data_IF_393838528286
#
_entry.id   IF_393838528286
#
_cell.length_a   1.000
_cell.length_b   1.000
_cell.length_c   1.000
_cell.angle_alpha   90.00
_cell.angle_beta   90.00
_cell.angle_gamma   90.00
#
_symmetry.space_group_name_H-M   'P 1'
#
loop_
_entity.id
_entity.type
_entity.pdbx_description
1 polymer ?
#
# COMPACT_ATOMS: atom_id res chain seq x y z
N UNK A 1 52.12 -16.23 -21.95
CA UNK A 1 52.10 -14.83 -21.23
C UNK A 1 50.56 -14.86 -20.37
N UNK A 2 50.37 -15.67 -19.31
CA UNK A 2 48.85 -15.67 -19.05
C UNK A 2 48.59 -14.77 -17.90
N UNK A 3 48.05 -13.64 -18.17
CA UNK A 3 47.39 -12.14 -16.80
C UNK A 3 46.12 -12.98 -16.24
N UNK A 4 46.66 -13.46 -14.90
CA UNK A 4 45.51 -13.93 -13.99
C UNK A 4 45.41 -12.51 -13.40
N UNK A 5 43.89 -12.23 -14.01
CA UNK A 5 42.95 -11.18 -12.90
C UNK A 5 42.33 -11.62 -12.20
N UNK A 6 42.55 -11.58 -10.76
CA UNK A 6 41.99 -11.85 -9.45
C UNK A 6 40.99 -10.61 -8.86
N UNK A 7 39.86 -10.98 -9.33
CA UNK A 7 38.84 -9.95 -8.88
C UNK A 7 38.80 -10.28 -7.13
N UNK A 8 39.51 -9.39 -6.65
CA UNK A 8 39.16 -9.61 -4.65
C UNK A 8 37.80 -8.63 -4.93
N UNK A 9 36.06 -9.07 -5.48
CA UNK A 9 35.14 -8.22 -5.06
C UNK A 9 35.27 -8.04 -3.38
N UNK A 10 35.12 -6.78 -3.09
CA UNK A 10 35.33 -5.89 -1.67
C UNK A 10 34.23 -6.42 -1.05
N UNK A 11 33.97 -7.16 -0.97
CA UNK A 11 32.94 -8.20 -0.06
C UNK A 11 32.21 -6.89 0.76
N UNK A 12 32.95 -6.27 1.82
CA UNK A 12 32.83 -5.41 2.09
C UNK A 12 31.39 -4.44 1.99
N UNK A 13 31.86 -3.92 0.71
CA UNK A 13 31.20 -3.01 -0.27
C UNK A 13 30.00 -3.35 -0.57
N UNK A 14 29.37 -4.75 -1.43
CA UNK A 14 28.83 -5.24 -1.69
C UNK A 14 27.79 -5.46 -0.12
N UNK A 15 28.38 -6.12 0.95
CA UNK A 15 27.06 -6.20 2.21
C UNK A 15 26.62 -4.53 2.67
N UNK A 16 27.71 -3.68 2.43
CA UNK A 16 26.56 -2.87 2.87
C UNK A 16 25.76 -1.95 1.75
N UNK A 17 25.99 -2.17 0.67
CA UNK A 17 25.18 -2.06 -0.79
C UNK A 17 23.57 -3.18 -0.29
N UNK A 18 24.34 -4.24 -0.39
CA UNK A 18 22.72 -5.53 -0.19
C UNK A 18 21.81 -4.75 1.25
N UNK A 19 22.54 -4.43 2.23
CA UNK A 19 22.37 -3.72 3.47
C UNK A 19 21.48 -2.70 3.53
N UNK A 20 21.75 -1.69 2.66
CA UNK A 20 21.34 -0.31 2.69
C UNK A 20 20.00 -0.95 1.19
N UNK A 21 19.69 -1.69 0.25
CA UNK A 21 18.81 -2.11 -0.33
C UNK A 21 17.67 -2.72 0.40
N UNK A 22 18.23 -4.01 1.04
CA UNK A 22 17.59 -4.10 2.23
C UNK A 22 16.25 -3.56 3.19
N UNK A 23 16.90 -2.52 4.00
CA UNK A 23 16.69 -1.21 4.39
C UNK A 23 15.36 -0.89 3.90
N UNK A 24 15.83 -0.95 2.53
CA UNK A 24 14.58 0.31 1.64
C UNK A 24 13.91 -0.24 0.78
N UNK A 25 13.41 -1.74 0.69
CA UNK A 25 12.86 -2.39 0.09
C UNK A 25 11.03 -2.36 0.65
N UNK A 26 11.42 -2.58 2.26
CA UNK A 26 10.14 -2.64 3.23
C UNK A 26 9.85 -0.94 3.10
N UNK A 27 10.13 -0.18 2.95
CA UNK A 27 9.54 1.48 2.71
C UNK A 27 8.92 1.50 1.64
N UNK A 28 9.59 1.14 0.44
CA UNK A 28 8.88 0.76 -0.97
C UNK A 28 7.56 0.60 -1.08
N UNK A 29 7.80 -1.00 -0.58
CA UNK A 29 6.59 -1.60 -0.67
C UNK A 29 5.25 -0.84 0.07
N UNK A 30 5.97 -0.73 1.69
CA UNK A 30 4.43 -0.12 2.23
C UNK A 30 3.85 1.48 1.70
N UNK A 31 4.88 1.69 0.81
CA UNK A 31 4.40 3.12 0.24
C UNK A 31 3.21 2.80 -0.82
N UNK A 32 3.71 1.66 -1.79
CA UNK A 32 3.23 1.13 -2.71
C UNK A 32 1.83 0.33 -2.61
N UNK A 33 1.78 -0.14 -1.51
CA UNK A 33 0.69 -0.88 -1.00
C UNK A 33 -0.52 0.10 -0.47
N UNK A 34 -0.21 1.61 0.49
CA UNK A 34 -0.92 2.37 0.60
C UNK A 34 -1.53 3.05 -0.59
N UNK A 35 -0.21 3.28 -1.34
CA UNK A 35 -1.18 4.37 -2.49
C UNK A 35 -2.14 3.61 -3.59
N UNK A 36 -1.81 1.71 -3.51
CA UNK A 36 -2.61 1.22 -4.06
C UNK A 36 -3.68 1.22 -3.11
N UNK A 37 -3.97 1.30 -2.14
CA UNK A 37 -4.97 1.16 -1.44
C UNK A 37 -6.17 2.85 -1.70
N UNK A 38 -4.96 3.66 -1.76
CA UNK A 38 -5.67 5.30 -1.67
C UNK A 38 -6.49 5.10 -3.53
N UNK A 39 -5.90 4.25 -4.28
CA UNK A 39 -6.68 4.22 -5.73
C UNK A 39 -8.11 3.62 -5.72
N UNK A 40 -7.57 2.28 -5.50
CA UNK A 40 -8.94 1.74 -5.16
C UNK A 40 -10.06 2.30 -3.94
N UNK A 41 -9.71 2.51 -2.84
CA UNK A 41 -10.62 3.89 -2.21
C UNK A 41 -10.96 5.07 -3.15
N UNK A 42 -10.32 5.63 -4.04
CA UNK A 42 -11.39 6.60 -4.44
C UNK A 42 -11.74 6.16 -6.23
N UNK A 43 -11.49 4.91 -6.58
CA UNK A 43 -12.46 4.24 -7.55
C UNK A 43 -13.75 4.12 -6.89
N UNK A 44 -13.40 2.98 -6.47
CA UNK A 44 -14.84 2.58 -5.18
C UNK A 44 -15.61 4.02 -5.22
N UNK A 45 -15.26 4.92 -4.14
CA UNK A 45 -15.74 5.82 -4.28
C UNK A 45 -16.67 6.68 -5.14
N UNK A 46 -15.83 7.18 -6.31
CA UNK A 46 -16.22 7.39 -7.41
C UNK A 46 -17.25 6.47 -8.04
N UNK A 47 -17.37 5.59 -8.00
CA UNK A 47 -18.44 4.14 -8.41
C UNK A 47 -19.70 4.01 -7.71
N UNK A 48 -19.77 4.28 -6.48
CA UNK A 48 -20.83 4.36 -5.98
C UNK A 48 -21.61 5.72 -6.11
N UNK A 49 -21.00 6.46 -6.28
CA UNK A 49 -21.37 7.91 -6.33
C UNK A 49 -22.02 7.94 -8.05
N UNK A 50 -22.03 7.06 -8.65
CA UNK A 50 -22.05 7.10 -10.01
C UNK A 50 -23.11 6.11 -10.05
N UNK A 51 -23.17 4.66 -9.77
CA UNK A 51 -24.31 3.70 -9.37
C UNK A 51 -25.29 4.40 -8.59
N UNK A 52 -25.38 5.14 -7.54
CA UNK A 52 -26.67 4.71 -6.59
C UNK A 52 -27.08 6.64 -6.55
N UNK A 53 -28.12 6.82 -6.46
CA UNK A 53 -28.24 8.61 -6.79
C UNK A 53 -28.63 8.28 -4.70
N UNK A 54 -27.68 9.00 -4.31
CA UNK A 54 -27.55 9.17 -2.75
C UNK A 54 -27.70 10.72 -2.87
N UNK A 55 -28.96 10.97 -1.71
CA UNK A 55 -29.43 11.77 -1.12
C UNK A 55 -28.46 12.67 -0.45
N UNK A 56 -27.60 12.00 0.56
CA UNK A 56 -26.19 12.89 1.37
C UNK A 56 -25.22 12.11 0.52
N UNK A 57 -24.70 12.70 -0.24
CA UNK A 57 -22.82 12.31 -0.96
C UNK A 57 -21.97 12.02 0.09
N UNK A 58 -21.96 13.10 1.19
CA UNK A 58 -20.69 12.87 2.36
C UNK A 58 -20.62 11.51 2.67
N UNK A 59 -21.95 11.13 3.19
CA UNK A 59 -21.84 9.82 4.11
C UNK A 59 -21.34 8.77 2.89
N UNK A 60 -21.61 8.46 1.44
CA UNK A 60 -21.20 7.68 0.55
C UNK A 60 -19.58 8.03 0.35
N UNK A 61 -19.31 8.93 0.80
CA UNK A 61 -17.73 9.35 0.32
C UNK A 61 -16.85 8.95 1.54
N UNK A 62 -17.52 8.73 3.20
CA UNK A 62 -17.18 7.88 4.47
C UNK A 62 -17.36 6.83 4.33
N UNK A 63 -17.61 5.56 3.19
CA UNK A 63 -18.31 4.42 3.63
C UNK A 63 -16.96 3.38 3.13
N UNK A 64 -16.15 4.10 1.96
CA UNK A 64 -14.83 3.46 2.00
C UNK A 64 -13.59 4.07 2.88
N UNK A 65 -13.03 3.22 3.90
CA UNK A 65 -11.91 3.55 4.90
C UNK A 65 -10.75 2.28 4.33
N UNK A 66 -9.71 3.49 4.44
CA UNK A 66 -8.59 2.34 4.78
C UNK A 66 -8.06 2.36 6.08
N UNK A 67 -7.95 0.83 6.79
CA UNK A 67 -8.05 0.55 8.21
C UNK A 67 -7.81 -0.63 8.28
N UNK A 68 -6.43 -0.90 8.74
CA UNK A 68 -5.25 -0.45 8.91
C UNK A 68 -4.57 0.05 7.51
N UNK A 69 -3.40 0.72 7.47
CA UNK A 69 -2.52 1.06 6.57
C UNK A 69 -1.20 -0.03 6.71
N UNK A 70 -0.97 0.08 5.50
CA UNK A 70 0.48 -1.06 5.56
C UNK A 70 1.75 -0.07 6.17
N UNK A 71 2.45 -1.09 7.37
CA UNK A 71 3.77 -0.48 7.60
C UNK A 71 4.72 -1.09 7.57
N UNK A 72 5.88 -0.28 7.51
CA UNK A 72 7.08 -1.65 6.69
C UNK A 72 6.90 -2.75 7.65
N UNK A 73 6.98 -2.81 8.60
CA UNK A 73 6.89 -4.38 9.53
C UNK A 73 5.81 -5.18 9.17
N UNK A 74 4.52 -4.45 8.81
CA UNK A 74 3.28 -4.90 7.80
C UNK A 74 2.82 -4.52 6.65
N UNK A 75 3.41 -5.34 5.78
CA UNK A 75 2.90 -5.11 4.63
C UNK A 75 1.89 -5.63 4.11
N UNK A 76 0.87 -4.66 4.36
CA UNK A 76 -0.55 -5.19 4.34
C UNK A 76 -1.21 -4.18 4.46
N UNK A 77 -2.53 -3.95 3.56
CA UNK A 77 -3.08 -2.57 4.12
C UNK A 77 -5.24 -3.33 3.64
N UNK A 78 -5.82 -2.99 4.72
CA UNK A 78 -7.32 -3.11 4.65
C UNK A 78 -8.42 -2.29 4.27
N UNK A 79 -8.73 -2.22 2.86
CA UNK A 79 -10.20 -1.62 2.58
C UNK A 79 -11.11 -2.05 2.72
N UNK A 80 -11.94 -1.33 3.86
CA UNK A 80 -13.34 -2.22 4.20
C UNK A 80 -14.15 -1.01 3.87
N UNK A 81 -15.94 -1.64 3.25
CA UNK A 81 -16.80 -0.47 2.59
C UNK A 81 -17.95 -0.66 3.54
N UNK A 82 -17.73 0.33 4.72
CA UNK A 82 -18.83 0.16 5.43
C UNK A 82 -19.69 0.49 5.25
N UNK A 83 -21.18 0.19 5.26
CA UNK A 83 -22.60 0.81 4.91
C UNK A 83 -22.81 2.33 5.78
N UNK A 84 -23.68 3.40 4.86
CA UNK A 84 -23.73 4.26 5.88
C UNK A 84 -25.03 4.46 7.19
N UNK A 85 -24.75 4.23 8.04
CA UNK A 85 -25.58 3.68 9.20
C UNK A 85 -24.54 3.19 10.27
N UNK A 86 -23.63 2.41 10.05
CA UNK A 86 -23.41 1.89 11.07
C UNK A 86 -23.75 0.11 10.94
N UNK A 87 -23.21 -0.99 11.76
CA UNK A 87 -23.33 -2.20 11.90
C UNK A 87 -24.77 -2.53 12.26
N UNK A 88 -25.68 -1.94 13.09
CA UNK A 88 -26.99 -1.47 13.30
C UNK A 88 -27.62 -1.71 12.47
N UNK A 89 -27.53 -0.93 11.22
CA UNK A 89 -28.49 -0.81 10.19
C UNK A 89 -27.82 -2.13 8.70
N UNK A 90 -26.88 -2.80 9.28
CA UNK A 90 -26.62 -4.26 8.39
C UNK A 90 -27.85 -5.06 8.29
N UNK A 91 -28.95 -5.02 7.78
CA UNK A 91 -29.47 -6.18 7.55
C UNK A 91 -29.02 -7.34 6.41
#
# INVERSE_FOLDING_TARGET
>A
MSLKVSVESNLYQLEALMDGTARQLPFALKNAINDTAKDFQRVETSQIMKVFTIRRRTFAKRAVKIKPFATKQKLEAKVSIDPPGGQARAD
#
